data_IF_354588662741
#
_entry.id   IF_354588662741
#
_cell.length_a   1.000
_cell.length_b   1.000
_cell.length_c   1.000
_cell.angle_alpha   90.00
_cell.angle_beta   90.00
_cell.angle_gamma   90.00
#
_symmetry.space_group_name_H-M   'P 1'
#
loop_
_entity.id
_entity.type
_entity.pdbx_description
1 polymer ?
#
# COMPACT_ATOMS: atom_id res chain seq x y z
N UNK A 1 5.47 19.15 -20.27
CA UNK A 1 6.50 18.80 -20.43
C UNK A 1 7.46 18.42 -18.82
N UNK A 2 7.63 17.54 -18.76
CA UNK A 2 8.04 17.48 -17.13
C UNK A 2 9.63 17.52 -17.27
N UNK A 3 10.12 18.14 -15.81
CA UNK A 3 11.71 18.46 -16.25
C UNK A 3 12.23 17.91 -14.91
N UNK A 4 13.01 16.69 -15.30
CA UNK A 4 14.29 16.62 -13.65
C UNK A 4 14.50 17.94 -13.37
N UNK A 5 14.93 17.48 -11.86
CA UNK A 5 15.26 18.46 -10.99
C UNK A 5 16.21 19.51 -11.24
N UNK A 6 17.18 19.49 -12.22
CA UNK A 6 18.28 19.62 -13.25
C UNK A 6 17.85 20.11 -14.64
N UNK A 7 16.61 20.13 -14.95
CA UNK A 7 15.91 20.94 -16.03
C UNK A 7 15.86 20.09 -17.10
N UNK A 8 16.73 19.24 -17.57
CA UNK A 8 16.63 17.90 -18.11
C UNK A 8 15.04 17.54 -18.43
N UNK A 9 14.58 17.50 -20.14
CA UNK A 9 13.66 17.01 -20.22
C UNK A 9 13.42 15.76 -20.19
N UNK A 10 12.33 15.07 -19.06
CA UNK A 10 11.71 13.52 -19.21
C UNK A 10 11.20 13.08 -20.39
N UNK A 11 11.47 11.78 -20.50
CA UNK A 11 11.36 11.04 -21.93
C UNK A 11 10.76 9.35 -21.05
N UNK A 12 9.21 10.00 -20.60
CA UNK A 12 8.62 8.52 -19.92
C UNK A 12 8.96 7.52 -20.73
N UNK A 13 8.64 7.10 -22.07
CA UNK A 13 8.74 6.11 -22.44
C UNK A 13 10.35 5.45 -22.48
N UNK A 14 10.90 5.69 -22.58
CA UNK A 14 12.39 5.61 -22.52
C UNK A 14 12.79 4.88 -20.73
N UNK A 15 11.72 4.96 -19.78
CA UNK A 15 12.58 5.10 -18.55
C UNK A 15 12.53 3.60 -17.69
N UNK A 16 13.39 2.58 -17.87
CA UNK A 16 13.31 1.08 -17.18
C UNK A 16 12.90 1.02 -15.75
N UNK A 17 13.47 1.89 -14.80
CA UNK A 17 13.74 1.76 -13.34
C UNK A 17 13.05 2.95 -13.28
N UNK A 18 12.27 2.64 -12.41
CA UNK A 18 11.39 3.81 -11.02
C UNK A 18 11.55 3.24 -9.91
N UNK A 19 12.25 4.24 -8.48
CA UNK A 19 12.38 3.97 -7.27
C UNK A 19 11.29 5.63 -6.61
N UNK A 20 10.44 5.20 -5.77
CA UNK A 20 9.90 6.09 -5.08
C UNK A 20 9.79 6.17 -3.58
N UNK A 21 10.04 6.86 -2.23
CA UNK A 21 10.92 6.57 -1.10
C UNK A 21 8.89 6.80 -0.45
N UNK A 22 8.76 6.03 0.77
CA UNK A 22 7.23 6.57 0.93
C UNK A 22 7.50 7.90 2.05
N UNK A 23 8.15 8.12 2.26
CA UNK A 23 8.60 9.72 3.17
C UNK A 23 9.15 10.65 2.36
N UNK A 24 9.56 10.50 1.49
CA UNK A 24 9.81 12.07 0.43
C UNK A 24 8.29 11.92 -0.74
N UNK A 25 7.12 12.72 -0.25
CA UNK A 25 5.87 12.62 -1.03
C UNK A 25 6.53 13.62 -2.39
N UNK A 26 5.83 13.11 -3.29
CA UNK A 26 6.20 13.89 -4.71
C UNK A 26 7.61 14.23 -5.34
N UNK A 27 8.20 13.01 -4.85
CA UNK A 27 9.87 12.91 -5.06
C UNK A 27 9.37 11.55 -6.14
N UNK A 28 10.39 11.26 -7.65
CA UNK A 28 10.52 10.16 -8.36
C UNK A 28 11.80 10.01 -8.56
N UNK A 29 12.45 9.07 -8.24
CA UNK A 29 13.89 8.98 -8.59
C UNK A 29 13.56 8.17 -9.78
N UNK A 30 14.14 7.88 -10.91
CA UNK A 30 14.08 7.38 -12.29
C UNK A 30 15.36 7.20 -13.18
N UNK A 31 15.65 5.99 -13.72
CA UNK A 31 17.00 6.16 -13.95
C UNK A 31 16.85 4.93 -15.97
N UNK A 32 17.82 5.39 -16.84
CA UNK A 32 17.53 5.44 -18.24
C UNK A 32 18.61 3.58 -18.08
N UNK A 33 19.42 3.50 -17.50
CA UNK A 33 19.96 2.14 -17.51
C UNK A 33 19.56 1.02 -16.48
N UNK A 34 19.73 -0.20 -16.58
CA UNK A 34 19.68 -1.48 -15.91
C UNK A 34 20.69 -1.43 -14.86
N UNK A 35 22.12 -0.97 -15.29
CA UNK A 35 23.09 -1.59 -15.10
C UNK A 35 23.81 -0.02 -14.47
N UNK A 36 23.49 0.13 -12.64
CA UNK A 36 24.07 1.38 -12.07
C UNK A 36 23.74 2.08 -11.14
N UNK A 37 23.64 2.43 -10.15
CA UNK A 37 22.43 3.49 -9.45
C UNK A 37 22.57 5.14 -9.79
N UNK A 38 22.98 5.00 -10.81
CA UNK A 38 22.53 6.83 -11.37
C UNK A 38 21.02 7.40 -11.46
N UNK A 39 20.81 7.48 -10.78
CA UNK A 39 19.02 7.62 -10.47
C UNK A 39 18.93 9.27 -10.75
N UNK A 40 18.27 10.20 -11.59
CA UNK A 40 17.76 10.67 -11.77
C UNK A 40 16.28 11.36 -10.79
N UNK A 41 16.34 12.80 -10.40
CA UNK A 41 15.17 12.83 -9.52
C UNK A 41 14.11 14.32 -10.29
N UNK A 42 12.67 13.59 -10.45
CA UNK A 42 11.75 14.32 -11.07
C UNK A 42 11.01 15.07 -9.77
N UNK A 43 10.52 15.94 -9.55
CA UNK A 43 9.28 16.63 -8.78
C UNK A 43 8.12 16.16 -10.13
N UNK A 44 7.00 15.35 -9.37
CA UNK A 44 5.96 14.71 -9.91
C UNK A 44 4.70 15.45 -9.41
N UNK A 45 5.23 16.22 -8.17
CA UNK A 45 3.45 17.01 -7.85
C UNK A 45 3.21 17.99 -8.89
N UNK A 46 2.18 18.70 -9.24
CA UNK A 46 1.32 19.28 -10.32
C UNK A 46 2.15 20.48 -10.05
N UNK A 47 3.42 21.19 -10.73
CA UNK A 47 3.86 22.15 -10.58
C UNK A 47 3.20 23.90 -11.17
N UNK A 48 2.73 24.32 -10.45
CA UNK A 48 1.74 25.56 -10.29
C UNK A 48 1.54 25.68 -12.10
N UNK A 49 0.06 25.29 -12.37
CA UNK A 49 -0.71 25.59 -13.77
C UNK A 49 -0.77 27.08 -13.35
N UNK A 50 -0.52 28.07 -14.26
CA UNK A 50 -1.09 29.73 -14.24
C UNK A 50 -2.28 29.22 -14.50
N UNK A 51 -2.84 29.60 -13.29
CA UNK A 51 -4.33 30.26 -12.68
C UNK A 51 -5.23 29.06 -11.92
N UNK A 52 -4.55 28.07 -11.58
CA UNK A 52 -4.61 27.39 -10.58
C UNK A 52 -4.07 26.97 -9.52
N UNK A 53 -4.95 27.26 -8.51
CA UNK A 53 -4.38 27.36 -6.76
C UNK A 53 -3.74 25.99 -6.77
N UNK A 54 -2.31 25.82 -6.37
CA UNK A 54 -1.99 24.32 -5.81
C UNK A 54 -2.22 24.15 -4.30
N UNK A 55 -3.62 23.09 -4.39
CA UNK A 55 -3.62 22.30 -3.47
C UNK A 55 -2.70 21.46 -2.86
N UNK A 56 -2.31 21.92 -1.74
CA UNK A 56 -1.00 20.78 -1.13
C UNK A 56 -1.54 19.28 -1.28
N UNK A 57 -0.97 18.14 -1.82
CA UNK A 57 -1.49 17.43 -1.81
C UNK A 57 -0.96 16.64 -1.09
N UNK A 58 -1.36 16.68 0.28
CA UNK A 58 -1.26 15.80 1.36
C UNK A 58 -2.80 14.71 0.89
N UNK A 59 -2.04 13.30 0.82
CA UNK A 59 -2.78 12.31 1.40
C UNK A 59 -3.54 12.35 2.36
N UNK A 60 -5.47 12.26 2.70
CA UNK A 60 -5.77 12.45 4.26
C UNK A 60 -4.97 10.76 4.67
N UNK A 61 -4.96 10.72 5.95
CA UNK A 61 -4.40 9.26 6.37
C UNK A 61 -5.94 8.65 5.87
N UNK A 62 -5.66 7.47 5.49
CA UNK A 62 -7.05 6.78 5.02
C UNK A 62 -8.00 5.95 6.33
N UNK A 63 -6.99 5.87 7.47
CA UNK A 63 -7.44 5.50 8.66
C UNK A 63 -6.60 6.35 10.11
N UNK A 64 -7.51 6.77 10.84
CA UNK A 64 -7.17 7.46 11.91
C UNK A 64 -7.02 7.21 13.13
N UNK A 65 -7.23 5.28 13.33
CA UNK A 65 -7.14 4.63 14.41
C UNK A 65 -6.89 3.09 13.79
N UNK A 66 -6.27 2.07 14.44
CA UNK A 66 -6.21 0.23 14.03
C UNK A 66 -7.58 0.58 13.99
N UNK A 67 -7.71 -0.50 12.46
CA UNK A 67 -9.00 -0.75 12.48
C UNK A 67 -9.17 -2.19 13.62
N UNK A 68 -10.30 -2.69 13.96
CA UNK A 68 -10.78 -3.68 14.55
C UNK A 68 -11.02 -4.78 13.81
N UNK A 69 -11.12 -6.13 13.91
CA UNK A 69 -11.44 -7.21 13.54
C UNK A 69 -12.46 -7.90 13.61
N UNK A 70 -13.28 -8.77 12.97
CA UNK A 70 -14.22 -9.42 13.00
C UNK A 70 -13.67 -10.64 14.17
N UNK A 71 -14.46 -11.19 15.50
CA UNK A 71 -14.10 -11.89 16.05
C UNK A 71 -13.59 -13.48 15.87
N UNK A 72 -14.54 -14.01 14.78
CA UNK A 72 -14.62 -15.18 13.81
C UNK A 72 -13.08 -15.04 13.10
N UNK A 73 -12.59 -14.10 12.43
CA UNK A 73 -11.42 -13.21 12.03
C UNK A 73 -10.50 -13.99 12.90
N UNK A 74 -10.47 -13.10 13.72
CA UNK A 74 -9.69 -13.44 14.78
C UNK A 74 -9.30 -14.65 15.48
N UNK A 75 -10.22 -15.54 15.65
CA UNK A 75 -10.06 -16.92 16.35
C UNK A 75 -9.30 -18.10 15.00
N UNK A 76 -10.36 -17.20 13.37
CA UNK A 76 -9.38 -18.24 12.75
C UNK A 76 -7.60 -18.16 12.43
N UNK A 77 -7.64 -16.44 12.09
CA UNK A 77 -5.72 -16.59 12.62
C UNK A 77 -4.99 -17.17 13.74
N UNK A 78 -5.59 -17.20 14.88
CA UNK A 78 -4.91 -17.74 16.03
C UNK A 78 -5.09 -19.02 16.00
N UNK A 79 -6.11 -19.85 15.07
CA UNK A 79 -5.93 -21.08 14.57
C UNK A 79 -4.87 -21.70 13.98
N UNK A 80 -4.33 -20.82 13.03
CA UNK A 80 -3.50 -21.00 12.06
C UNK A 80 -1.63 -20.65 12.75
N UNK A 81 -1.72 -19.73 14.37
CA UNK A 81 -1.07 -20.05 15.05
C UNK A 81 0.05 -21.38 15.25
N UNK A 82 -0.59 -22.21 15.76
CA UNK A 82 -0.31 -23.77 16.24
C UNK A 82 0.26 -24.82 15.06
N UNK A 83 -0.58 -24.39 13.95
CA UNK A 83 0.08 -24.84 12.50
C UNK A 83 1.30 -24.90 12.26
N UNK A 84 1.55 -23.80 12.62
CA UNK A 84 3.50 -23.47 11.82
C UNK A 84 2.99 -23.03 10.77
N UNK A 85 2.14 -22.19 10.05
CA UNK A 85 1.81 -21.56 8.89
C UNK A 85 2.15 -19.96 9.14
N UNK A 86 2.02 -19.83 10.25
CA UNK A 86 2.01 -18.37 10.94
C UNK A 86 3.80 -18.48 12.10
N UNK A 87 4.63 -17.09 11.64
CA UNK A 87 6.03 -17.68 11.85
C UNK A 87 5.74 -17.21 13.62
N UNK A 88 6.12 -17.93 14.89
CA UNK A 88 6.17 -17.54 16.35
C UNK A 88 6.33 -16.22 16.55
N UNK A 89 7.21 -15.37 15.93
CA UNK A 89 7.67 -14.13 15.98
C UNK A 89 6.30 -13.17 15.95
N UNK A 90 5.04 -13.11 15.24
CA UNK A 90 4.15 -12.93 14.58
C UNK A 90 2.95 -13.17 15.93
N UNK A 91 2.97 -14.58 16.43
CA UNK A 91 1.85 -14.41 17.38
C UNK A 91 1.34 -13.56 18.15
N UNK A 92 2.36 -13.04 18.97
CA UNK A 92 2.29 -11.82 19.98
C UNK A 92 1.69 -10.86 19.09
N UNK A 93 1.77 -10.45 18.01
CA UNK A 93 1.08 -9.22 17.23
C UNK A 93 -0.79 -9.78 17.02
N UNK A 94 -0.98 -11.14 16.75
CA UNK A 94 -2.26 -11.50 16.39
C UNK A 94 -2.82 -11.41 17.77
N UNK A 95 -2.21 -12.03 18.60
CA UNK A 95 -3.04 -11.71 20.10
C UNK A 95 -3.34 -10.15 20.53
N UNK A 96 -2.34 -9.28 20.18
CA UNK A 96 -2.74 -7.98 20.40
C UNK A 96 -3.85 -7.21 19.83
N UNK A 97 -4.35 -7.96 18.61
CA UNK A 97 -5.47 -7.48 17.95
C UNK A 97 -6.77 -7.05 18.31
N UNK A 98 -7.68 -5.92 18.56
CA UNK A 98 -8.89 -5.59 18.71
C UNK A 98 -10.07 -6.19 17.97
N UNK A 99 -10.98 -6.48 18.94
CA UNK A 99 -12.61 -7.46 18.22
C UNK A 99 -13.46 -6.22 17.73
N UNK A 100 -13.98 -6.06 17.17
CA UNK A 100 -15.17 -5.56 16.66
C UNK A 100 -16.08 -6.44 17.74
N UNK A 101 -16.71 -5.50 18.61
CA UNK A 101 -18.39 -6.12 19.22
C UNK A 101 -19.58 -5.88 18.70
N UNK A 102 -19.67 -5.59 17.31
CA UNK A 102 -20.78 -5.93 16.64
C UNK A 102 -21.29 -6.77 16.35
N UNK A 103 -22.40 -7.46 16.85
CA UNK A 103 -23.00 -8.81 16.89
C UNK A 103 -24.13 -8.94 15.32
N UNK A 104 -23.73 -8.26 14.43
CA UNK A 104 -24.33 -8.28 12.73
C UNK A 104 -23.18 -8.38 11.91
N UNK A 105 -22.85 -9.40 11.59
CA UNK A 105 -22.15 -9.84 10.51
C UNK A 105 -22.22 -11.41 10.05
N UNK A 106 -23.50 -11.39 8.73
CA UNK A 106 -24.20 -12.42 8.48
C UNK A 106 -23.53 -13.85 8.12
N UNK A 107 -23.72 -14.31 8.61
CA UNK A 107 -22.55 -16.09 8.11
C UNK A 107 -22.62 -16.42 6.70
N UNK A 108 -21.52 -15.92 5.89
CA UNK A 108 -21.47 -16.60 4.61
C UNK A 108 -20.99 -17.99 5.01
N UNK A 109 -23.06 -18.71 4.51
CA UNK A 109 -22.33 -20.03 4.62
C UNK A 109 -22.23 -20.75 3.07
N UNK A 110 -20.74 -20.90 3.00
CA UNK A 110 -20.55 -21.56 1.58
C UNK A 110 -21.11 -23.06 1.47
N UNK A 111 -22.24 -22.94 0.66
CA UNK A 111 -22.93 -24.34 0.52
C UNK A 111 -21.77 -24.52 -0.82
N UNK A 112 -21.53 -26.00 -0.23
CA UNK A 112 -20.97 -26.67 -1.36
C UNK A 112 -21.99 -27.96 -2.23
N UNK A 113 -21.84 -27.48 -3.31
CA UNK A 113 -22.93 -28.45 -4.23
C UNK A 113 -21.57 -29.43 -4.67
N UNK A 114 -22.19 -30.64 -4.40
CA UNK A 114 -22.06 -31.98 -4.46
C UNK A 114 -22.50 -32.22 -5.16
N UNK A 115 -21.79 -32.42 -6.85
CA UNK A 115 -22.68 -32.57 -8.42
C UNK A 115 -22.19 -34.01 -8.26
N UNK A 116 -23.46 -34.87 -8.37
CA UNK A 116 -23.39 -36.28 -8.44
C UNK A 116 -24.04 -36.82 -9.86
N UNK A 117 -23.72 -36.91 -10.63
CA UNK A 117 -24.41 -37.80 -11.86
C UNK A 117 -23.31 -37.86 -12.83
#
# INVERSE_FOLDING_TARGET
>A
MDKSTDGAKINWLKIPSIKSEKEENGIMQFSYSHEGDNYEVANILPSRKKGRPSAPMAWPKLHHSMQKIQGAKKDDLLSLCPSGLIPQEYHAWFNSLEVCTNENSADEKEEESDVDQ
#
